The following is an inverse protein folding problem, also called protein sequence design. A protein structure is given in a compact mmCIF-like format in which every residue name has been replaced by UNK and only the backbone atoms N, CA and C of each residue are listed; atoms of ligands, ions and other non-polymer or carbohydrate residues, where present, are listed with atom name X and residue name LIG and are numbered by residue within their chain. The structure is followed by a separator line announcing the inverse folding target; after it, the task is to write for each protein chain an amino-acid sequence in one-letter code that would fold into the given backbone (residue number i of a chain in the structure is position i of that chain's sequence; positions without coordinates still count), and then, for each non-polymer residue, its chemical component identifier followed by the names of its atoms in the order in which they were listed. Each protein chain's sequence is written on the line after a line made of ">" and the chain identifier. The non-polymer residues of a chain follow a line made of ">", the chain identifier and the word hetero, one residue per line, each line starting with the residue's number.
data_IF_794640493793
#
_entry.id   IF_794640493793
#
_cell.length_a   1.000
_cell.length_b   1.000
_cell.length_c   1.000
_cell.angle_alpha   90.00
_cell.angle_beta   90.00
_cell.angle_gamma   90.00
#
_symmetry.space_group_name_H-M   'P 1'
#
loop_
_entity.id
_entity.type
_entity.pdbx_description
1 polymer ?
#
# COMPACT_ATOMS: atom_id res chain seq x y z
N UNK A 1 -21.12 -7.22 13.08
CA UNK A 1 -20.32 -8.30 12.47
C UNK A 1 -19.11 -8.11 12.45
N UNK A 2 -18.34 -8.56 12.87
CA UNK A 2 -16.96 -8.18 12.14
C UNK A 2 -16.93 -9.28 11.28
N UNK A 3 -16.30 -9.24 9.70
CA UNK A 3 -16.05 -9.68 8.70
C UNK A 3 -15.03 -10.25 9.49
N UNK A 4 -14.77 -11.80 8.93
CA UNK A 4 -13.56 -12.51 9.23
C UNK A 4 -12.73 -12.94 8.15
N UNK A 5 -11.43 -12.07 8.51
CA UNK A 5 -10.64 -12.05 7.89
C UNK A 5 -10.16 -10.53 7.16
N UNK A 6 -8.93 -10.19 6.33
CA UNK A 6 -8.71 -9.05 6.26
C UNK A 6 -9.66 -8.98 4.69
N UNK A 7 -10.30 -7.67 4.38
CA UNK A 7 -10.96 -6.80 3.74
C UNK A 7 -9.70 -6.54 1.83
N UNK A 8 -10.27 -5.39 1.44
CA UNK A 8 -9.56 -4.97 0.36
C UNK A 8 -7.76 -4.32 0.51
N UNK A 9 -6.96 -4.13 0.59
CA UNK A 9 -6.13 -3.34 0.52
C UNK A 9 -5.80 -2.63 -0.61
N UNK A 10 -5.52 -0.97 -0.06
CA UNK A 10 -5.12 0.09 -0.70
C UNK A 10 -4.05 0.48 -0.56
N UNK A 11 -3.14 0.93 -1.65
CA UNK A 11 -1.65 1.11 -1.49
C UNK A 11 -0.96 2.47 -2.26
N UNK A 12 -0.58 2.94 -1.74
CA UNK A 12 -0.16 4.71 -2.29
C UNK A 12 1.20 5.13 -1.76
N UNK A 13 2.09 5.65 -3.04
CA UNK A 13 3.26 5.78 -2.04
C UNK A 13 2.50 7.56 -1.95
N UNK A 14 2.98 8.23 -0.95
CA UNK A 14 3.02 9.33 -0.11
C UNK A 14 4.58 10.14 -0.29
N UNK A 15 4.36 11.53 -0.84
CA UNK A 15 5.32 12.06 -0.14
C UNK A 15 6.06 12.28 1.63
N UNK A 16 4.90 12.33 2.18
CA UNK A 16 5.63 12.47 3.16
C UNK A 16 4.51 12.25 3.82
N UNK A 17 4.82 12.06 5.30
CA UNK A 17 3.70 12.06 6.59
C UNK A 17 2.80 12.82 7.10
N UNK A 18 2.61 14.20 6.12
CA UNK A 18 2.09 15.50 6.39
C UNK A 18 0.85 15.25 6.54
N UNK A 19 0.09 15.88 7.22
CA UNK A 19 -1.47 15.75 7.77
C UNK A 19 -2.07 15.87 5.91
N UNK A 20 -1.57 17.07 4.82
CA UNK A 20 -2.00 16.98 4.05
C UNK A 20 -1.88 15.80 3.03
N UNK A 21 -0.53 15.05 2.91
CA UNK A 21 -0.52 13.90 2.56
C UNK A 21 -1.25 12.68 2.62
N UNK A 22 -1.87 12.49 3.97
CA UNK A 22 -2.54 11.70 4.56
C UNK A 22 -3.68 11.93 4.63
N UNK A 23 -4.32 13.02 4.51
CA UNK A 23 -5.68 13.52 4.26
C UNK A 23 -6.05 13.12 2.91
N UNK A 24 -5.59 13.40 2.02
CA UNK A 24 -5.65 13.22 0.65
C UNK A 24 -5.46 11.50 0.20
N UNK A 25 -4.82 10.78 1.01
CA UNK A 25 -4.30 9.27 0.90
C UNK A 25 -5.88 8.98 1.28
N UNK A 26 -6.17 9.17 2.46
CA UNK A 26 -7.62 8.43 3.30
C UNK A 26 -9.15 9.29 2.16
N UNK A 27 -8.73 9.91 1.82
CA UNK A 27 -10.01 10.56 0.82
C UNK A 27 -10.12 9.59 -0.19
N UNK A 28 -8.54 9.30 -1.15
CA UNK A 28 -8.93 8.21 -2.09
C UNK A 28 -8.87 6.90 -1.39
N UNK A 29 -8.73 6.88 -0.74
CA UNK A 29 -8.42 5.02 0.04
C UNK A 29 -10.47 4.38 0.77
N UNK A 30 -10.71 6.03 1.52
CA UNK A 30 -12.42 5.72 2.03
C UNK A 30 -13.30 6.28 1.43
N UNK A 31 -14.19 5.97 1.50
CA UNK A 31 -15.67 7.09 1.15
C UNK A 31 -15.76 8.04 2.38
N UNK A 32 -16.21 9.32 2.60
CA UNK A 32 -16.74 10.07 3.78
C UNK A 32 -17.55 9.12 4.57
N UNK A 33 -17.91 8.93 5.66
CA UNK A 33 -18.32 8.74 7.01
C UNK A 33 -17.84 7.08 6.96
N UNK A 34 -17.01 6.96 6.86
CA UNK A 34 -16.16 5.55 7.07
C UNK A 34 -15.79 5.43 8.59
N UNK A 35 -15.35 4.59 8.83
CA UNK A 35 -14.61 4.83 10.60
C UNK A 35 -13.45 4.17 10.31
N UNK A 36 -12.56 5.10 10.91
CA UNK A 36 -11.07 5.03 10.42
C UNK A 36 -9.90 4.73 11.49
N UNK A 37 -9.23 3.57 11.97
CA UNK A 37 -8.23 3.22 13.24
C UNK A 37 -7.19 3.50 12.61
N UNK A 38 -6.62 4.30 13.26
CA UNK A 38 -5.04 4.50 12.99
C UNK A 38 -4.10 4.16 14.38
N UNK A 39 -2.56 4.16 14.15
CA UNK A 39 -1.62 4.43 15.37
C UNK A 39 -1.93 5.84 16.30
N UNK A 40 -2.67 6.58 15.74
CA UNK A 40 -2.32 8.13 16.12
C UNK A 40 -1.33 8.97 16.15
N UNK A 41 -0.72 8.94 15.02
CA UNK A 41 0.01 9.94 14.50
C UNK A 41 -0.78 11.09 14.14
N UNK A 42 0.04 12.44 14.65
CA UNK A 42 -0.50 13.69 14.64
C UNK A 42 -1.28 14.15 13.23
N UNK A 43 -0.82 13.51 12.25
CA UNK A 43 -1.26 13.91 10.93
C UNK A 43 -2.33 13.30 10.70
N UNK A 44 -3.06 12.35 11.49
CA UNK A 44 -4.48 12.33 10.98
C UNK A 44 -5.84 12.52 11.98
N UNK A 45 -5.29 13.98 12.94
CA UNK A 45 -6.02 14.86 13.82
C UNK A 45 -7.01 15.38 12.93
N UNK A 46 -6.92 15.77 11.66
CA UNK A 46 -7.66 16.46 10.95
C UNK A 46 -8.94 15.56 10.39
N UNK A 47 -8.90 14.66 10.35
CA UNK A 47 -9.91 13.37 9.50
C UNK A 47 -11.53 13.79 10.25
N UNK A 48 -11.50 13.95 11.27
CA UNK A 48 -12.58 13.82 12.11
C UNK A 48 -13.38 15.38 11.40
N UNK A 49 -12.72 16.21 10.76
CA UNK A 49 -12.83 18.03 9.94
C UNK A 49 -13.47 17.39 8.99
N UNK A 50 -12.94 16.65 8.28
CA UNK A 50 -12.94 16.14 6.59
C UNK A 50 -14.45 15.09 6.76
N UNK A 51 -15.32 14.71 8.16
CA UNK A 51 -16.19 13.78 7.93
C UNK A 51 -15.88 12.04 7.88
N UNK A 52 -14.99 11.61 8.67
CA UNK A 52 -14.65 10.40 8.84
C UNK A 52 -14.61 10.48 10.67
N UNK A 53 -14.93 9.36 11.21
CA UNK A 53 -15.00 8.64 12.28
C UNK A 53 -13.83 8.19 12.79
N UNK A 54 -12.62 8.81 13.14
CA UNK A 54 -11.68 8.50 13.44
C UNK A 54 -11.19 8.22 14.80
N UNK A 55 -10.80 6.99 15.29
CA UNK A 55 -10.70 6.04 16.56
C UNK A 55 -8.94 6.23 16.38
N UNK A 56 -8.32 6.54 16.90
CA UNK A 56 -6.52 6.53 17.08
C UNK A 56 -6.63 5.78 18.52
N UNK A 57 -5.73 4.52 17.99
CA UNK A 57 -5.16 3.87 19.03
C UNK A 57 -3.48 4.04 19.45
N UNK A 58 -3.46 4.49 20.62
CA UNK A 58 -2.50 4.93 20.98
C UNK A 58 -1.65 3.24 21.66
N UNK A 59 -0.79 3.06 20.67
CA UNK A 59 0.16 1.90 20.29
C UNK A 59 1.08 1.84 21.89
N UNK A 60 1.66 3.30 22.23
CA UNK A 60 2.58 3.46 23.27
C UNK A 60 1.99 3.61 24.64
N UNK A 61 0.52 3.98 24.58
CA UNK A 61 -0.05 4.16 25.96
C UNK A 61 -0.75 2.70 26.54
N UNK A 62 -1.02 1.70 25.37
CA UNK A 62 -1.65 0.16 25.22
C UNK A 62 -1.14 -0.67 26.29
N UNK A 63 0.40 -0.63 26.38
CA UNK A 63 1.31 -1.66 26.49
C UNK A 63 1.32 -2.91 25.45
N UNK A 64 0.35 -2.71 24.55
CA UNK A 64 0.17 -3.86 23.44
C UNK A 64 1.43 -4.21 22.09
N UNK A 65 1.84 -5.05 21.73
CA UNK A 65 2.77 -4.70 20.34
C UNK A 65 1.85 -4.12 19.81
N UNK A 66 2.35 -3.74 18.73
CA UNK A 66 1.82 -2.89 17.61
C UNK A 66 0.98 -3.90 16.53
N UNK A 67 1.77 -5.46 16.50
CA UNK A 67 0.99 -6.34 15.56
C UNK A 67 -0.26 -6.57 16.77
N UNK A 68 0.03 -6.75 17.67
CA UNK A 68 -2.05 -7.06 18.39
C UNK A 68 -2.86 -5.86 18.11
N UNK A 69 -2.39 -4.42 19.04
CA UNK A 69 -3.60 -3.11 18.68
C UNK A 69 -3.85 -3.30 16.97
N UNK A 70 -3.04 -3.21 15.42
CA UNK A 70 -3.29 -3.23 14.43
C UNK A 70 -3.03 -4.42 13.51
N UNK A 71 -3.56 -5.41 13.84
CA UNK A 71 -3.01 -6.54 13.19
C UNK A 71 -3.11 -6.77 11.65
N UNK A 72 -4.08 -5.47 11.00
CA UNK A 72 -4.44 -5.81 9.79
C UNK A 72 -3.48 -5.19 8.64
N UNK A 73 -2.75 -4.16 9.65
CA UNK A 73 -2.00 -3.25 8.89
C UNK A 73 -0.58 -4.12 9.07
N UNK A 74 -0.40 -4.49 10.54
CA UNK A 74 1.18 -4.97 10.45
C UNK A 74 1.10 -6.40 9.33
N UNK A 75 -0.03 -6.82 8.91
CA UNK A 75 0.16 -8.22 8.29
C UNK A 75 0.62 -7.57 7.14
N UNK A 76 -0.34 -6.84 6.34
CA UNK A 76 -0.21 -6.22 5.18
C UNK A 76 1.38 -5.93 4.87
N UNK A 77 1.84 -5.09 5.66
CA UNK A 77 3.20 -4.41 5.61
C UNK A 77 4.44 -5.69 5.69
N UNK A 78 4.17 -6.65 6.29
CA UNK A 78 5.06 -8.03 6.23
C UNK A 78 4.92 -8.58 5.39
N UNK A 79 3.70 -8.53 4.95
CA UNK A 79 3.85 -9.95 3.54
C UNK A 79 4.06 -8.67 1.87
N UNK A 80 3.87 -7.31 2.44
CA UNK A 80 4.43 -6.40 1.15
C UNK A 80 6.30 -6.32 1.22
N UNK A 81 6.70 -6.02 2.56
CA UNK A 81 8.33 -6.32 2.79
C UNK A 81 8.89 -7.54 2.25
N UNK A 82 8.51 -8.72 2.38
CA UNK A 82 8.30 -10.22 2.25
C UNK A 82 8.41 -10.18 0.57
N UNK A 83 7.55 -9.65 -0.15
CA UNK A 83 7.60 -9.85 -1.26
C UNK A 83 8.22 -9.00 -2.18
N UNK A 84 8.43 -7.66 -2.36
CA UNK A 84 9.56 -6.95 -2.31
C UNK A 84 10.95 -7.45 -2.32
N UNK A 85 11.20 -7.79 -1.22
CA UNK A 85 12.37 -8.59 -0.78
C UNK A 85 12.64 -9.76 -1.42
N UNK A 86 11.98 -10.74 -1.71
CA UNK A 86 11.98 -12.15 -1.93
C UNK A 86 11.43 -12.11 -3.56
N UNK A 87 10.99 -10.80 -4.13
CA UNK A 87 10.78 -11.10 -5.48
C UNK A 87 11.66 -10.38 -6.64
N UNK A 88 11.83 -9.23 -5.85
CA UNK A 88 12.47 -7.93 -6.30
C UNK A 88 13.84 -7.61 -5.63
N UNK A 89 14.56 -8.55 -4.64
CA UNK A 89 15.56 -8.92 -4.09
C UNK A 89 16.25 -7.32 -3.77
N UNK A 90 15.41 -6.68 -3.29
CA UNK A 90 15.40 -5.16 -2.72
C UNK A 90 15.75 -4.14 -4.25
N UNK A 91 16.04 -4.76 -5.04
CA UNK A 91 16.27 -3.85 -6.18
C UNK A 91 14.70 -3.03 -6.51
N UNK A 92 13.66 -2.22 -5.48
CA UNK A 92 13.30 -1.36 -5.96
C UNK A 92 13.59 0.32 -5.91
N UNK A 93 12.76 0.29 -6.84
CA UNK A 93 13.39 2.35 -7.09
C UNK A 93 11.98 2.79 -7.09
N UNK A 94 12.29 4.25 -6.43
CA UNK A 94 10.98 4.92 -6.05
C UNK A 94 10.30 5.18 -7.86
N UNK A 95 10.69 5.30 -9.06
CA UNK A 95 10.16 4.98 -9.92
C UNK A 95 9.04 4.25 -10.31
N UNK A 96 9.76 2.89 -9.66
CA UNK A 96 8.91 1.92 -10.47
C UNK A 96 7.97 1.32 -9.13
N UNK A 97 8.02 1.74 -7.97
CA UNK A 97 7.49 1.60 -6.67
C UNK A 97 5.91 1.19 -6.67
N UNK A 98 4.75 2.23 -6.78
CA UNK A 98 3.79 2.53 -7.34
C UNK A 98 3.25 1.49 -8.66
N UNK A 99 4.02 0.89 -9.63
CA UNK A 99 3.70 -0.32 -10.37
C UNK A 99 3.74 -1.76 -9.45
N UNK A 100 4.55 -1.94 -8.44
CA UNK A 100 4.57 -2.71 -7.01
C UNK A 100 3.72 -2.92 -6.61
N UNK A 101 3.19 -1.46 -5.79
CA UNK A 101 2.18 -1.54 -5.53
C UNK A 101 0.85 -1.51 -5.62
N UNK A 102 0.36 -1.50 -6.88
CA UNK A 102 -0.67 -1.72 -7.62
C UNK A 102 -1.05 -3.21 -7.96
N UNK A 103 0.46 -3.64 -8.25
CA UNK A 103 0.62 -5.13 -8.66
C UNK A 103 0.53 -6.51 -7.33
N UNK A 104 0.97 -5.49 -6.14
CA UNK A 104 0.58 -6.32 -4.84
C UNK A 104 -0.79 -6.59 -4.12
N UNK A 105 -1.67 -4.83 -4.63
CA UNK A 105 -2.73 -5.05 -4.16
C UNK A 105 -3.82 -5.78 -4.98
N UNK A 106 -3.49 -5.95 -6.43
CA UNK A 106 -4.25 -6.59 -7.35
C UNK A 106 -4.62 -7.86 -7.13
N UNK A 107 -2.91 -8.60 -6.90
CA UNK A 107 -2.80 -10.32 -6.17
C UNK A 107 -3.72 -10.12 -4.89
N UNK A 108 -2.92 -9.57 -3.98
CA UNK A 108 -3.58 -9.56 -3.00
C UNK A 108 -5.30 -9.57 -2.55
N UNK A 109 -6.03 -8.79 -3.18
CA UNK A 109 -7.44 -8.19 -3.00
C UNK A 109 -8.24 -9.32 -3.97
N UNK A 110 -7.03 -10.30 -4.85
CA UNK A 110 -7.95 -11.56 -5.34
C UNK A 110 -7.81 -12.67 -5.37
N UNK A 111 -6.98 -12.62 -3.94
CA UNK A 111 -6.51 -14.04 -3.21
C UNK A 111 -7.56 -14.83 -3.08
N UNK A 112 -8.62 -14.87 -2.80
CA UNK A 112 -9.84 -15.93 -2.00
C UNK A 112 -10.63 -15.57 -3.87
N UNK A 113 -10.21 -15.26 -4.99
CA UNK A 113 -11.67 -15.53 -6.01
C UNK A 113 -11.60 -17.25 -6.60
N UNK A 114 -12.87 -17.99 -6.88
CA UNK A 114 -12.85 -19.04 -6.72
C UNK A 114 -12.74 -18.86 -8.61
N UNK A 115 -12.90 -18.27 -9.28
CA UNK A 115 -13.19 -17.61 -10.75
C UNK A 115 -11.65 -17.10 -11.36
N UNK A 116 -10.65 -18.27 -11.63
CA UNK A 116 -8.89 -18.12 -11.76
C UNK A 116 -9.13 -17.47 -12.80
N UNK A 117 -10.07 -17.66 -14.28
CA UNK A 117 -10.20 -17.84 -15.17
C UNK A 117 -10.47 -16.26 -15.60
N UNK A 118 -11.11 -15.82 -14.95
CA UNK A 118 -11.71 -14.23 -14.80
C UNK A 118 -10.52 -13.14 -14.28
N UNK A 119 -9.82 -14.22 -13.86
CA UNK A 119 -8.33 -13.09 -13.65
C UNK A 119 -7.94 -12.77 -14.74
N UNK A 120 -7.89 -13.45 -15.55
CA UNK A 120 -6.68 -13.12 -16.83
C UNK A 120 -7.26 -12.11 -17.46
N UNK A 121 -8.53 -12.35 -17.95
CA UNK A 121 -9.45 -11.27 -18.59
C UNK A 121 -9.86 -9.70 -17.87
N UNK A 122 -9.86 -9.53 -16.37
CA UNK A 122 -9.51 -8.62 -16.13
C UNK A 122 -8.33 -7.73 -15.76
N UNK A 123 -7.14 -9.02 -15.86
CA UNK A 123 -5.65 -8.50 -16.25
C UNK A 123 -5.81 -7.63 -18.04
N UNK A 124 -6.40 -8.48 -18.83
CA UNK A 124 -6.00 -7.89 -20.02
C UNK A 124 -7.26 -6.41 -20.09
N UNK A 125 -8.32 -6.15 -19.07
CA UNK A 125 -8.88 -5.49 -19.13
C UNK A 125 -7.92 -4.19 -18.72
N UNK A 126 -7.24 -4.79 -17.71
CA UNK A 126 -6.86 -3.38 -16.80
C UNK A 126 -5.10 -3.02 -17.98
N UNK A 127 -4.64 -4.23 -18.70
CA UNK A 127 -3.57 -3.90 -19.38
C UNK A 127 -4.01 -2.92 -20.72
N UNK A 128 -5.33 -3.14 -21.33
CA UNK A 128 -5.47 -2.44 -22.33
C UNK A 128 -5.53 -0.71 -22.25
N UNK A 129 -6.37 -0.51 -20.80
CA UNK A 129 -6.53 1.09 -20.24
C UNK A 129 -4.97 1.63 -20.00
N UNK A 130 -4.25 0.73 -19.63
CA UNK A 130 -2.90 1.71 -18.67
C UNK A 130 -1.78 1.43 -19.96
N UNK A 131 -1.47 2.54 -19.61
CA UNK A 131 -0.05 3.12 -20.43
C UNK A 131 0.78 2.10 -19.97
N UNK A 132 1.92 1.96 -20.98
CA UNK A 132 3.15 1.21 -20.41
C UNK A 132 3.99 1.37 -19.96
N UNK A 133 4.36 0.74 -18.80
CA UNK A 133 5.54 1.47 -17.75
C UNK A 133 6.56 0.99 -18.30
N UNK A 134 7.47 1.81 -19.37
CA UNK A 134 9.23 1.48 -19.65
C UNK A 134 9.96 1.16 -18.26
N UNK A 135 10.43 -0.11 -18.44
CA UNK A 135 11.69 0.07 -17.45
C UNK A 135 12.88 1.40 -18.25
N UNK A 136 13.09 2.09 -17.42
CA UNK A 136 14.44 3.26 -17.07
C UNK A 136 15.04 2.89 -16.52
N UNK A 137 16.38 2.30 -17.11
CA UNK A 137 17.66 1.90 -16.13
C UNK A 137 18.35 3.19 -15.27
N UNK A 138 18.42 3.31 -13.95
CA UNK A 138 18.86 4.89 -13.48
C UNK A 138 20.26 4.83 -14.11
N UNK A 139 20.44 6.57 -14.02
CA UNK A 139 21.67 6.44 -14.93
C UNK A 139 23.05 6.29 -13.92
N UNK A 140 22.80 6.20 -12.68
CA UNK A 140 23.99 5.56 -12.17
C UNK A 140 24.31 4.57 -11.81
N UNK A 141 23.91 3.16 -12.53
CA UNK A 141 24.00 1.86 -13.28
C UNK A 141 24.80 1.60 -14.29
N UNK A 142 24.90 2.68 -14.87
CA UNK A 142 25.60 3.03 -16.24
C UNK A 142 27.34 3.14 -15.73
N UNK A 143 27.74 4.13 -14.79
CA UNK A 143 28.48 4.99 -14.47
C UNK A 143 29.16 3.77 -13.98
N UNK A 144 29.02 2.84 -12.76
CA UNK A 144 29.72 1.89 -12.30
C UNK A 144 30.17 0.83 -13.33
N UNK A 145 29.80 0.38 -14.44
CA UNK A 145 30.64 -0.44 -15.12
C UNK A 145 31.72 0.03 -16.48
N UNK A 146 31.81 1.09 -16.24
CA UNK A 146 32.66 1.97 -16.96
C UNK A 146 34.16 2.20 -16.14
N UNK A 147 34.17 1.59 -15.33
CA UNK A 147 35.98 1.77 -14.40
C UNK A 147 36.38 0.69 -14.14
N UNK A 148 35.74 -0.88 -14.55
CA UNK A 148 36.54 -1.85 -14.49
C UNK A 148 36.79 -2.67 -16.10
N UNK A 149 37.67 -2.41 -16.74
CA UNK A 149 38.85 -2.82 -17.60
C UNK A 149 39.74 -1.99 -17.36
#
# INVERSE_FOLDING_TARGET
>A
MQAKGFGRVRLKRIEDGSAHSLTAFVKYAAEPGSTLCTDGWKGYAGLAKEGYEHHAVNISASGDPAHVAMPGVHKIASLLKRWLLGTHQGSVTAVHLDAYLDEFAFRFNRRKSRRRGMLFYRLLENAVVTKPKRFRPSRAILMASKHNL
#
